data_IF_446106364987
#
_entry.id   IF_446106364987
#
_cell.length_a   1.000
_cell.length_b   1.000
_cell.length_c   1.000
_cell.angle_alpha   90.00
_cell.angle_beta   90.00
_cell.angle_gamma   90.00
#
_symmetry.space_group_name_H-M   'P 1'
#
loop_
_entity.id
_entity.type
_entity.pdbx_description
1 polymer ?
#
# COMPACT_ATOMS: atom_id res chain seq x y z
N UNK A 1 0.49 -15.30 -20.65
CA UNK A 1 1.63 -16.43 -20.56
C UNK A 1 1.22 -17.34 -19.03
N UNK A 2 1.45 -18.61 -18.69
CA UNK A 2 1.30 -19.61 -17.55
C UNK A 2 1.75 -19.07 -16.75
N UNK A 3 1.58 -18.49 -15.79
CA UNK A 3 2.94 -18.28 -14.30
C UNK A 3 2.47 -18.47 -13.28
N UNK A 4 3.00 -18.97 -11.93
CA UNK A 4 2.38 -19.52 -10.89
C UNK A 4 3.34 -19.07 -10.24
N UNK A 5 2.79 -18.62 -9.02
CA UNK A 5 3.56 -17.99 -7.94
C UNK A 5 2.81 -18.51 -6.90
N UNK A 6 3.97 -18.70 -5.86
CA UNK A 6 3.45 -19.45 -4.21
C UNK A 6 3.87 -18.55 -3.72
N UNK A 7 2.63 -18.14 -2.52
CA UNK A 7 2.32 -17.40 -1.33
C UNK A 7 2.71 -17.61 -0.40
N UNK A 8 3.84 -17.88 0.59
CA UNK A 8 4.11 -18.41 1.77
C UNK A 8 4.23 -17.17 3.00
N UNK A 9 2.92 -17.32 3.15
CA UNK A 9 2.98 -16.14 4.52
C UNK A 9 4.13 -17.10 5.58
N UNK A 10 4.50 -15.93 6.54
CA UNK A 10 5.41 -16.12 7.45
C UNK A 10 5.43 -15.30 8.88
N UNK A 11 5.23 -15.55 10.09
CA UNK A 11 5.62 -15.01 11.45
C UNK A 11 6.73 -14.61 11.27
N UNK A 12 6.64 -13.27 12.11
CA UNK A 12 8.10 -12.52 12.69
C UNK A 12 9.03 -13.54 13.19
N UNK A 13 8.89 -14.31 13.71
CA UNK A 13 9.44 -16.14 13.80
C UNK A 13 10.20 -16.45 12.87
N UNK A 14 10.12 -16.01 11.74
CA UNK A 14 10.07 -17.04 10.27
C UNK A 14 8.91 -18.32 10.07
N UNK A 15 8.22 -18.60 11.14
CA UNK A 15 7.76 -20.17 10.68
C UNK A 15 6.28 -19.51 9.48
N UNK A 16 6.43 -20.58 8.80
CA UNK A 16 5.45 -20.82 7.52
C UNK A 16 3.81 -20.81 8.76
N UNK A 17 3.09 -19.82 8.05
CA UNK A 17 1.46 -20.07 8.58
C UNK A 17 0.81 -20.45 7.66
N UNK A 18 1.02 -19.90 6.37
CA UNK A 18 0.03 -20.43 5.22
C UNK A 18 0.76 -20.36 3.80
N UNK A 19 0.10 -22.03 3.02
CA UNK A 19 0.99 -21.16 1.64
C UNK A 19 -0.12 -21.13 0.93
N UNK A 20 -0.15 -20.78 -0.53
CA UNK A 20 -1.54 -20.18 -1.11
C UNK A 20 -1.05 -20.16 -2.63
N UNK A 21 -1.05 -20.71 -3.42
CA UNK A 21 -1.17 -20.82 -4.74
C UNK A 21 -1.80 -19.74 -5.88
N UNK A 22 -0.78 -18.88 -6.40
CA UNK A 22 -1.68 -18.05 -7.30
C UNK A 22 -1.51 -18.31 -8.48
N UNK A 23 -2.60 -18.23 -9.27
CA UNK A 23 -2.74 -18.65 -10.99
C UNK A 23 -2.90 -17.82 -11.43
N UNK A 24 -2.37 -16.54 -12.32
CA UNK A 24 -3.09 -15.92 -13.00
C UNK A 24 -4.10 -15.91 -13.97
N UNK A 25 -5.04 -17.09 -13.93
CA UNK A 25 -5.98 -17.52 -14.83
C UNK A 25 -7.03 -17.47 -14.56
N UNK A 26 -7.75 -16.90 -13.25
CA UNK A 26 -8.35 -16.33 -12.72
C UNK A 26 -9.28 -15.34 -12.26
N UNK A 27 -9.97 -15.35 -11.20
CA UNK A 27 -10.41 -13.67 -10.33
C UNK A 27 -9.22 -14.00 -9.12
N UNK A 28 -8.90 -12.53 -9.08
CA UNK A 28 -7.96 -12.69 -7.52
C UNK A 28 -8.13 -13.04 -6.61
N UNK A 29 -6.76 -14.09 -6.11
CA UNK A 29 -7.47 -14.25 -4.88
C UNK A 29 -7.06 -13.23 -3.79
N UNK A 30 -8.42 -13.86 -2.78
CA UNK A 30 -8.18 -13.19 -1.49
C UNK A 30 -7.35 -13.73 -0.43
N UNK A 31 -7.01 -13.04 0.68
CA UNK A 31 -6.62 -13.59 1.47
C UNK A 31 -6.38 -12.46 3.01
N UNK A 32 -6.54 -12.72 3.81
CA UNK A 32 -7.24 -11.77 5.38
C UNK A 32 -5.53 -11.43 5.68
N UNK A 33 -5.42 -10.57 5.60
CA UNK A 33 -3.91 -9.84 6.20
C UNK A 33 -4.02 -10.58 7.63
N UNK A 34 -2.61 -10.95 7.93
CA UNK A 34 -2.09 -11.59 9.01
C UNK A 34 -1.01 -10.17 10.25
N UNK A 35 -1.69 -10.45 11.26
CA UNK A 35 -0.83 -9.30 12.38
C UNK A 35 1.28 -9.61 12.51
N UNK A 36 1.58 -8.71 12.07
CA UNK A 36 3.03 -9.17 12.21
C UNK A 36 3.83 -10.47 11.55
N UNK A 37 3.24 -10.70 10.21
CA UNK A 37 3.13 -11.84 9.15
C UNK A 37 3.79 -10.74 7.56
N UNK A 38 4.86 -11.67 7.18
CA UNK A 38 5.46 -11.02 5.78
C UNK A 38 4.89 -11.99 5.07
N UNK A 39 5.11 -11.91 3.57
CA UNK A 39 4.68 -12.33 2.52
C UNK A 39 5.63 -12.36 1.53
N UNK A 40 6.03 -13.80 1.50
CA UNK A 40 7.24 -14.16 0.65
C UNK A 40 6.58 -14.64 -0.71
N UNK A 41 6.88 -13.99 -2.24
CA UNK A 41 6.44 -14.28 -3.30
C UNK A 41 7.82 -15.70 -3.90
N UNK A 42 7.41 -16.60 -4.67
CA UNK A 42 8.12 -17.29 -5.23
C UNK A 42 7.62 -18.21 -6.78
N UNK A 43 8.03 -17.75 -7.15
CA UNK A 43 7.74 -18.39 -8.80
C UNK A 43 8.18 -20.14 -9.14
N UNK A 44 7.28 -20.79 -9.23
CA UNK A 44 7.72 -22.29 -9.13
C UNK A 44 8.49 -23.04 -10.00
N UNK A 45 8.52 -22.30 -11.55
CA UNK A 45 9.20 -22.35 -12.54
C UNK A 45 10.34 -22.01 -12.32
N UNK A 46 10.84 -21.01 -11.54
CA UNK A 46 12.27 -20.42 -11.42
C UNK A 46 13.17 -20.77 -10.14
N UNK A 47 12.02 -20.90 -9.05
CA UNK A 47 12.42 -20.56 -7.41
C UNK A 47 12.62 -19.24 -6.86
N UNK A 48 12.99 -18.11 -8.05
CA UNK A 48 12.66 -16.92 -7.68
C UNK A 48 11.57 -15.97 -7.52
N UNK A 49 11.34 -14.80 -6.56
CA UNK A 49 10.35 -13.95 -6.86
C UNK A 49 10.38 -13.07 -8.11
N UNK A 50 8.96 -12.81 -7.54
CA UNK A 50 8.59 -12.09 -9.47
C UNK A 50 9.52 -11.21 -9.96
N UNK A 51 10.07 -10.65 -11.05
CA UNK A 51 10.57 -10.09 -11.59
C UNK A 51 9.43 -8.59 -11.29
N UNK A 52 8.13 -8.39 -12.21
CA UNK A 52 7.48 -7.74 -12.60
C UNK A 52 6.28 -8.07 -11.25
N UNK A 53 6.30 -6.95 -10.27
CA UNK A 53 5.34 -7.31 -8.73
C UNK A 53 4.85 -5.20 -8.77
N UNK A 54 3.55 -4.92 -9.03
CA UNK A 54 3.22 -3.24 -8.77
C UNK A 54 2.22 -3.86 -7.82
N UNK A 55 1.88 -2.55 -6.43
CA UNK A 55 1.07 -2.71 -6.13
C UNK A 55 -0.18 -1.20 -6.09
N UNK A 56 -1.16 -1.93 -5.52
CA UNK A 56 -1.99 -1.04 -5.84
C UNK A 56 -2.95 -0.75 -3.74
N UNK A 57 -3.40 0.55 -3.48
CA UNK A 57 -4.35 0.31 -2.32
C UNK A 57 -5.71 0.54 -2.64
N UNK A 58 -6.74 0.24 -2.45
CA UNK A 58 -7.92 0.40 -1.92
C UNK A 58 -8.83 0.27 -0.55
N UNK A 59 -9.26 1.25 -0.49
CA UNK A 59 -9.47 0.98 0.93
C UNK A 59 -8.53 0.58 2.23
N UNK A 60 -8.96 -0.33 2.79
CA UNK A 60 -7.78 -0.85 3.53
C UNK A 60 -6.80 -2.39 2.70
N UNK A 61 -7.31 -2.35 1.80
CA UNK A 61 -6.61 -3.85 0.67
C UNK A 61 -5.42 -3.58 0.29
N UNK A 62 -4.88 -3.95 -0.31
CA UNK A 62 -3.39 -4.15 -0.81
C UNK A 62 -3.80 -5.08 -2.06
N UNK A 63 -3.73 -4.62 -3.07
CA UNK A 63 -4.24 -5.10 -4.61
C UNK A 63 -2.44 -5.55 -5.23
N UNK A 64 -2.25 -6.84 -5.51
CA UNK A 64 -1.10 -7.00 -6.12
C UNK A 64 -1.19 -7.27 -7.46
N UNK A 65 -0.73 -6.95 -8.45
CA UNK A 65 -0.55 -7.38 -10.21
C UNK A 65 0.93 -7.78 -10.35
N UNK A 66 1.26 -9.43 -10.59
CA UNK A 66 2.01 -9.69 -11.21
C UNK A 66 2.62 -9.92 -13.15
N UNK A 67 1.36 -9.31 -13.65
CA UNK A 67 1.60 -9.26 -15.04
C UNK A 67 1.13 -8.01 -15.68
N UNK A 68 1.05 -6.74 -14.92
CA UNK A 68 0.87 -5.33 -15.18
C UNK A 68 -0.86 -4.95 -14.68
N UNK A 69 -1.07 -3.74 -14.96
CA UNK A 69 -2.07 -2.97 -14.38
C UNK A 69 -3.76 -3.47 -15.29
N UNK A 70 -3.58 -4.95 -15.38
CA UNK A 70 -4.98 -5.23 -15.59
C UNK A 70 -5.84 -5.75 -14.09
N UNK A 71 -6.28 -6.91 -13.65
CA UNK A 71 -6.79 -7.03 -12.50
C UNK A 71 -5.71 -7.54 -11.81
N UNK A 72 -6.64 -7.52 -10.18
CA UNK A 72 -5.38 -7.33 -9.24
C UNK A 72 -5.58 -9.40 -9.58
N UNK A 73 -4.15 -9.90 -9.27
CA UNK A 73 -4.29 -11.21 -9.41
C UNK A 73 -4.19 -11.95 -7.78
N UNK A 74 -3.95 -10.96 -6.81
CA UNK A 74 -3.69 -10.82 -5.33
C UNK A 74 -4.59 -9.62 -4.75
N UNK A 75 -4.97 -9.90 -3.97
CA UNK A 75 -5.65 -8.66 -2.93
C UNK A 75 -5.82 -9.27 -1.13
N UNK A 76 -4.85 -8.65 -0.22
CA UNK A 76 -4.55 -8.77 0.86
C UNK A 76 -5.48 -7.94 1.63
N UNK A 77 -6.88 -8.47 1.80
CA UNK A 77 -7.66 -7.72 2.46
C UNK A 77 -7.24 -6.92 3.77
N UNK A 78 -7.54 -6.08 4.25
CA UNK A 78 -7.15 -5.16 5.70
C UNK A 78 -5.36 -4.92 6.28
N UNK A 79 -4.88 -5.20 4.83
CA UNK A 79 -3.62 -5.13 5.07
C UNK A 79 -3.03 -3.53 5.50
N UNK A 80 -3.74 -2.43 5.22
CA UNK A 80 -3.46 -1.19 5.94
C UNK A 80 -3.93 -1.07 7.38
N UNK A 81 -5.00 -2.21 7.65
CA UNK A 81 -5.43 -2.06 9.07
C UNK A 81 -5.09 -3.03 10.53
N UNK A 82 -4.65 -4.14 9.65
CA UNK A 82 -4.10 -5.35 10.09
C UNK A 82 -3.08 -5.54 10.77
N UNK A 83 -1.84 -4.79 9.60
CA UNK A 83 -0.70 -5.54 9.29
C UNK A 83 -0.65 -4.70 8.19
N UNK A 84 1.05 -3.82 8.16
CA UNK A 84 1.70 -3.76 6.95
C UNK A 84 3.10 -4.83 6.48
N UNK A 85 2.22 -6.21 6.60
CA UNK A 85 3.57 -7.11 6.59
C UNK A 85 4.78 -6.48 5.16
N UNK A 86 5.58 -6.80 5.29
CA UNK A 86 6.39 -6.56 4.35
C UNK A 86 6.38 -7.65 2.96
N UNK A 87 6.36 -7.16 1.69
CA UNK A 87 6.16 -8.17 0.58
C UNK A 87 7.58 -8.29 0.24
N UNK A 88 8.26 -10.03 0.00
CA UNK A 88 9.53 -10.31 -0.25
C UNK A 88 9.25 -11.04 -1.29
N UNK A 89 10.45 -11.41 -1.90
CA UNK A 89 10.87 -12.55 -3.18
C UNK A 89 12.00 -13.22 -2.99
N UNK A 90 12.33 -14.13 -3.27
CA UNK A 90 13.56 -15.00 -3.60
C UNK A 90 14.49 -14.63 -4.23
N UNK A 91 15.62 -14.38 -4.24
CA UNK A 91 17.00 -13.85 -5.02
C UNK A 91 17.40 -15.09 -5.83
N UNK A 92 18.04 -15.17 -6.65
CA UNK A 92 18.71 -16.01 -7.59
C UNK A 92 20.15 -16.81 -6.56
N UNK A 93 20.52 -15.85 -5.31
CA UNK A 93 21.76 -16.06 -4.45
C UNK A 93 20.75 -16.72 -3.01
N UNK A 94 19.20 -16.91 -2.91
CA UNK A 94 18.68 -17.38 -2.02
C UNK A 94 18.56 -16.53 -0.88
N UNK A 95 18.87 -14.78 -1.29
CA UNK A 95 18.85 -13.98 -0.10
C UNK A 95 16.92 -13.03 -0.79
N UNK A 96 16.30 -12.96 0.15
CA UNK A 96 15.11 -12.21 0.01
C UNK A 96 15.26 -10.42 -0.06
N UNK A 97 14.51 -10.31 -1.45
CA UNK A 97 14.46 -9.25 -1.93
C UNK A 97 13.40 -8.53 -1.41
N UNK A 98 12.83 -6.87 -0.81
CA UNK A 98 11.79 -6.37 -0.65
C UNK A 98 11.25 -5.81 -1.84
N UNK A 99 9.66 -6.11 -2.15
CA UNK A 99 8.85 -5.03 -2.82
C UNK A 99 8.67 -4.41 -2.41
N UNK A 100 8.16 -2.76 -3.40
CA UNK A 100 7.38 -1.75 -2.71
C UNK A 100 6.33 -1.94 -2.67
N UNK A 101 5.52 -1.02 -1.57
CA UNK A 101 4.27 -1.47 -0.95
C UNK A 101 3.41 -0.02 -1.65
N UNK A 102 2.69 0.27 -2.40
CA UNK A 102 2.21 1.70 -2.50
C UNK A 102 1.61 2.33 -1.66
N UNK A 103 2.09 3.47 -0.98
CA UNK A 103 0.74 4.02 0.42
C UNK A 103 0.08 4.92 -0.92
N UNK A 104 -1.11 5.21 -0.62
CA UNK A 104 -1.74 6.23 -1.67
C UNK A 104 -1.38 7.50 -1.13
N UNK A 105 -0.99 8.72 -2.39
CA UNK A 105 -0.62 9.66 -2.15
C UNK A 105 -1.54 10.54 -0.87
N UNK A 106 -0.82 11.36 -0.44
CA UNK A 106 -0.97 11.76 0.97
C UNK A 106 -1.92 13.40 0.59
N UNK A 107 -2.34 13.36 -0.82
CA UNK A 107 -2.50 14.82 -1.33
C UNK A 107 -4.04 14.73 -1.98
N UNK A 108 -4.67 13.69 -2.09
CA UNK A 108 -5.71 13.55 -2.88
C UNK A 108 -6.90 13.88 -2.46
N UNK A 109 -6.99 14.18 -1.27
CA UNK A 109 -8.40 14.51 -0.38
C UNK A 109 -8.95 15.84 0.15
N UNK A 110 -8.10 16.66 -0.99
CA UNK A 110 -8.38 18.45 -0.48
C UNK A 110 -8.87 19.05 -1.71
N UNK A 111 -9.67 18.56 -2.45
CA UNK A 111 -10.39 19.30 -3.08
C UNK A 111 -12.12 18.96 -3.79
N UNK A 112 -12.60 19.35 -2.46
CA UNK A 112 -14.10 19.31 -2.49
C UNK A 112 -14.49 20.16 -1.48
N UNK A 113 -14.97 21.95 -1.48
CA UNK A 113 -15.55 22.46 -0.90
C UNK A 113 -16.24 23.22 -1.54
N UNK A 114 -17.46 22.77 -2.23
CA UNK A 114 -18.63 22.93 -2.79
C UNK A 114 -19.29 24.32 -1.90
N UNK A 115 -18.39 25.56 -1.93
CA UNK A 115 -19.20 26.35 -1.15
C UNK A 115 -20.48 26.85 -2.54
N UNK A 116 -21.86 26.36 -2.10
CA UNK A 116 -23.12 26.96 -2.78
C UNK A 116 -23.24 28.20 -2.51
N UNK A 117 -23.64 28.79 -4.17
CA UNK A 117 -23.71 30.15 -4.33
C UNK A 117 -24.82 30.52 -3.47
N UNK A 118 -25.25 31.53 -3.16
CA UNK A 118 -26.70 32.26 -2.72
C UNK A 118 -26.78 33.11 -4.14
N UNK A 119 -27.72 32.95 -4.84
CA UNK A 119 -28.54 33.41 -5.83
C UNK A 119 -28.53 35.34 -5.36
N UNK A 120 -27.94 35.94 -6.76
CA UNK A 120 -28.44 37.56 -6.13
C UNK A 120 -27.69 37.99 -8.13
N UNK A 121 -28.43 38.91 -8.61
CA UNK A 121 -28.58 39.05 -9.67
C UNK A 121 -27.73 39.94 -10.71
N UNK A 122 -27.22 39.83 -11.01
CA UNK A 122 -26.63 40.73 -12.51
C UNK A 122 -25.09 40.99 -12.51
N UNK A 123 -24.29 40.09 -12.38
CA UNK A 123 -22.37 40.28 -12.99
C UNK A 123 -22.25 38.68 -14.26
N UNK A 124 -20.92 39.85 -15.33
CA UNK A 124 -21.15 38.68 -16.49
C UNK A 124 -20.16 37.49 -15.82
N UNK A 125 -20.20 36.24 -16.19
CA UNK A 125 -19.57 35.13 -15.91
C UNK A 125 -17.79 35.22 -16.00
N UNK A 126 -17.18 35.63 -14.71
CA UNK A 126 -15.69 35.32 -15.06
C UNK A 126 -15.37 34.01 -14.52
N UNK A 127 -14.93 33.15 -15.24
CA UNK A 127 -14.38 31.65 -14.94
C UNK A 127 -13.20 32.13 -14.23
N UNK A 128 -13.16 30.96 -12.77
CA UNK A 128 -11.99 31.48 -12.10
C UNK A 128 -10.74 30.24 -12.43
N UNK A 129 -9.68 31.05 -13.42
CA UNK A 129 -8.58 30.96 -13.81
C UNK A 129 -8.18 30.76 -12.21
N UNK A 130 -6.91 29.80 -11.93
CA UNK A 130 -6.15 29.23 -10.31
C UNK A 130 -5.45 31.11 -9.29
N UNK A 131 -6.16 31.19 -8.20
CA UNK A 131 -5.29 31.87 -7.56
C UNK A 131 -3.83 31.39 -6.77
N UNK A 132 -3.06 31.96 -7.30
CA UNK A 132 -1.65 32.27 -6.83
C UNK A 132 -1.69 32.53 -5.58
N UNK A 133 -0.92 31.63 -4.45
CA UNK A 133 -0.69 32.40 -2.89
C UNK A 133 0.57 33.11 -3.35
N UNK A 134 0.24 34.11 -3.12
CA UNK A 134 1.40 35.34 -2.60
C UNK A 134 2.81 35.33 -2.87
N UNK A 135 3.53 35.73 -3.62
CA UNK A 135 5.07 35.78 -3.24
C UNK A 135 4.91 37.30 -3.23
N UNK A 136 5.36 37.64 -2.21
CA UNK A 136 5.71 39.43 -2.02
C UNK A 136 6.39 39.98 -2.90
N UNK A 137 6.26 41.44 -3.45
CA UNK A 137 6.62 42.51 -4.22
C UNK A 137 7.78 43.25 -3.51
N UNK A 138 9.23 43.03 -4.46
CA UNK A 138 9.62 44.16 -4.55
C UNK A 138 10.05 45.25 -6.13
N UNK A 139 10.27 46.10 -5.65
CA UNK A 139 10.26 47.07 -6.93
C UNK A 139 11.60 47.06 -8.13
N UNK A 140 11.74 47.34 -9.28
CA UNK A 140 12.22 48.84 -9.20
C UNK A 140 13.31 48.16 -10.48
N UNK A 141 12.80 48.46 -11.65
CA UNK A 141 12.87 49.04 -13.20
C UNK A 141 14.67 48.51 -13.41
N UNK A 142 14.84 48.63 -14.95
CA UNK A 142 15.91 47.65 -16.05
C UNK A 142 16.82 48.97 -16.02
N UNK A 143 18.08 49.05 -16.21
CA UNK A 143 18.29 49.72 -17.43
C UNK A 143 19.54 49.01 -18.09
N UNK A 144 19.81 48.99 -19.62
CA UNK A 144 21.08 48.55 -20.02
C UNK A 144 21.58 49.54 -20.37
N UNK A 145 22.85 49.56 -20.66
CA UNK A 145 23.77 50.55 -21.79
C UNK A 145 25.97 49.78 -21.50
N UNK A 146 25.84 49.68 -22.80
CA UNK A 146 26.92 49.21 -23.14
C UNK A 146 27.27 50.72 -24.02
N UNK A 147 28.41 51.75 -23.41
CA UNK A 147 29.16 52.38 -24.49
C UNK A 147 30.67 52.80 -23.95
N UNK A 148 31.52 53.52 -24.50
CA UNK A 148 33.13 53.20 -24.50
C UNK A 148 33.82 54.09 -24.02
N UNK A 149 35.25 53.76 -23.66
CA UNK A 149 35.95 54.39 -23.45
C UNK A 149 36.33 55.66 -22.34
N UNK A 150 37.77 55.10 -22.20
CA UNK A 150 38.82 56.52 -21.20
C UNK A 150 38.82 56.38 -20.08
N UNK A 151 40.20 56.09 -19.96
CA UNK A 151 41.48 56.17 -18.86
C UNK A 151 41.05 57.30 -17.16
N UNK A 152 41.65 56.92 -16.37
CA UNK A 152 42.37 57.12 -15.02
C UNK A 152 41.37 58.01 -14.52
N UNK A 153 41.23 57.86 -13.14
CA UNK A 153 41.03 58.99 -12.04
C UNK A 153 40.53 58.32 -10.74
N UNK A 154 41.11 58.55 -9.88
CA UNK A 154 40.67 58.39 -8.20
C UNK A 154 40.40 58.56 -7.61
N UNK A 155 39.36 57.82 -7.00
CA UNK A 155 37.85 58.00 -5.71
C UNK A 155 37.62 57.09 -4.91
N UNK A 156 38.01 56.16 -3.59
CA UNK A 156 37.17 56.37 -2.72
C UNK A 156 36.00 55.81 -2.74
N UNK A 157 35.34 54.21 -2.97
CA UNK A 157 34.44 53.59 -2.48
C UNK A 157 34.74 52.32 -1.11
N UNK A 158 33.74 52.89 0.05
CA UNK A 158 33.83 51.59 1.32
C UNK A 158 33.27 50.39 0.71
N UNK A 159 33.63 49.77 0.85
CA UNK A 159 32.89 47.95 0.96
C UNK A 159 32.29 48.08 1.37
N UNK A 160 30.97 47.10 1.09
CA UNK A 160 29.95 47.07 1.72
C UNK A 160 30.12 45.61 3.10
N UNK A 161 29.91 45.53 3.73
CA UNK A 161 29.97 44.76 4.71
C UNK A 161 29.23 43.15 4.75
N UNK A 162 29.60 42.64 5.23
CA UNK A 162 28.68 40.92 4.66
C UNK A 162 28.00 40.64 5.66
N UNK A 163 26.43 40.16 4.96
CA UNK A 163 25.37 40.18 5.48
C UNK A 163 25.40 38.89 6.87
N UNK A 164 24.57 39.02 7.25
CA UNK A 164 24.14 37.84 8.94
C UNK A 164 23.92 36.93 8.27
N UNK A 165 24.34 35.62 8.95
CA UNK A 165 24.04 34.22 8.52
C UNK A 165 22.52 34.29 8.67
N UNK A 166 21.47 33.22 7.94
CA UNK A 166 20.31 33.16 8.04
C UNK A 166 19.99 32.24 9.76
N UNK A 167 19.11 32.29 10.61
CA UNK A 167 19.27 31.72 11.71
C UNK A 167 18.28 30.16 11.39
N UNK A 168 19.00 28.92 11.96
CA UNK A 168 18.24 27.67 11.85
C UNK A 168 16.87 27.65 11.96
N UNK A 169 16.12 27.29 11.18
CA UNK A 169 14.80 26.71 11.24
C UNK A 169 13.98 25.79 12.89
N UNK A 170 13.54 26.55 13.07
CA UNK A 170 12.39 25.62 14.18
C UNK A 170 12.47 24.12 14.24
N UNK A 171 12.76 22.83 15.05
CA UNK A 171 12.62 21.77 15.01
C UNK A 171 11.31 21.41 15.35
N UNK A 172 10.73 20.71 14.56
CA UNK A 172 9.19 19.35 14.27
C UNK A 172 8.75 18.95 15.77
N UNK A 173 7.49 19.94 16.50
CA UNK A 173 6.87 19.05 17.09
C UNK A 173 7.09 18.14 17.64
N UNK A 174 6.89 17.33 19.05
CA UNK A 174 6.68 15.66 19.29
C UNK A 174 5.58 15.12 18.65
N UNK A 175 5.10 14.21 17.88
CA UNK A 175 3.84 13.42 17.64
C UNK A 175 3.26 13.13 18.54
N UNK A 176 2.12 12.99 18.98
CA UNK A 176 0.54 12.09 19.74
C UNK A 176 1.29 11.24 20.10
N UNK A 177 0.63 10.53 21.73
CA UNK A 177 1.43 9.10 21.79
C UNK A 177 0.35 8.04 21.32
N UNK A 178 0.65 6.57 20.65
CA UNK A 178 -0.42 6.16 20.55
C UNK A 178 -1.81 5.61 21.39
N UNK A 179 -2.80 5.79 21.22
CA UNK A 179 -3.66 5.33 21.73
C UNK A 179 -4.08 3.60 22.07
N UNK A 180 -4.34 3.72 23.26
CA UNK A 180 -4.43 1.91 23.58
C UNK A 180 -5.37 0.74 22.98
N UNK A 181 -4.68 -0.25 22.58
CA UNK A 181 -5.10 -1.23 21.58
C UNK A 181 -6.80 -1.76 22.00
N UNK A 182 -7.66 -2.09 21.09
CA UNK A 182 -9.10 -2.63 22.05
C UNK A 182 -8.70 -4.36 22.35
N UNK A 183 -9.14 -4.02 23.54
CA UNK A 183 -9.16 -5.96 24.29
C UNK A 183 -9.46 -6.98 23.39
N UNK A 184 -9.25 -8.25 23.38
CA UNK A 184 -9.22 -9.16 22.00
C UNK A 184 -10.58 -9.89 22.32
N UNK A 185 -11.37 -10.35 21.32
CA UNK A 185 -12.66 -10.36 21.48
C UNK A 185 -12.92 -12.00 21.95
N UNK A 186 -13.65 -12.70 22.97
CA UNK A 186 -13.65 -14.05 23.30
C UNK A 186 -13.99 -15.00 22.43
N UNK A 187 -13.02 -16.24 22.53
CA UNK A 187 -12.98 -17.16 21.73
C UNK A 187 -14.38 -17.88 21.36
N UNK A 188 -14.63 -18.34 20.50
CA UNK A 188 -15.91 -18.97 20.03
C UNK A 188 -16.23 -20.50 20.76
N UNK A 189 -17.18 -20.88 20.99
CA UNK A 189 -17.44 -21.79 21.96
C UNK A 189 -17.42 -22.92 21.09
N UNK A 190 -16.77 -24.44 21.41
CA UNK A 190 -16.19 -25.31 21.08
C UNK A 190 -17.82 -26.12 20.26
N UNK A 191 -17.58 -26.54 18.93
CA UNK A 191 -18.43 -26.94 18.52
C UNK A 191 -19.14 -28.59 19.21
N UNK A 192 -20.30 -28.73 19.04
CA UNK A 192 -21.00 -29.69 19.58
C UNK A 192 -20.59 -31.30 18.75
N UNK A 193 -20.50 -32.33 19.87
CA UNK A 193 -19.89 -33.34 19.10
C UNK A 193 -20.43 -34.73 18.49
N UNK A 194 -19.98 -35.63 17.30
CA UNK A 194 -20.33 -35.96 16.42
C UNK A 194 -21.62 -36.80 16.75
N UNK A 195 -22.65 -37.29 16.09
CA UNK A 195 -23.59 -38.14 16.64
C UNK A 195 -23.12 -39.68 16.27
N UNK A 196 -23.19 -40.79 17.73
CA UNK A 196 -22.90 -42.28 17.67
C UNK A 196 -23.04 -42.81 15.78
N UNK A 197 -22.42 -43.55 15.56
CA UNK A 197 -22.43 -44.15 14.26
C UNK A 197 -24.14 -45.56 14.65
N UNK A 198 -24.40 -45.94 13.20
CA UNK A 198 -25.21 -46.48 13.19
C UNK A 198 -25.33 -47.98 13.37
N UNK A 199 -25.91 -48.32 14.47
CA UNK A 199 -25.43 -50.27 14.14
C UNK A 199 -25.46 -50.68 12.90
N UNK A 200 -24.86 -51.89 13.37
CA UNK A 200 -24.75 -53.03 12.12
C UNK A 200 -26.00 -53.61 11.92
N UNK A 201 -25.91 -53.78 10.97
CA UNK A 201 -27.33 -54.54 10.67
C UNK A 201 -27.40 -56.06 10.85
N UNK A 202 -28.85 -56.62 11.32
CA UNK A 202 -28.89 -58.37 11.40
C UNK A 202 -28.35 -59.08 10.35
N UNK A 203 -27.77 -60.14 10.41
CA UNK A 203 -27.35 -61.11 9.83
C UNK A 203 -28.44 -62.17 8.83
N UNK A 204 -28.49 -62.35 7.61
CA UNK A 204 -29.64 -62.95 6.56
C UNK A 204 -29.39 -64.69 7.68
N UNK A 205 -31.17 -64.62 7.59
CA UNK A 205 -31.49 -65.87 8.55
C UNK A 205 -30.45 -67.41 7.81
N UNK A 206 -30.52 -68.33 8.24
CA UNK A 206 -29.79 -69.39 7.94
C UNK A 206 -30.81 -69.70 6.73
N UNK A 207 -30.65 -70.50 5.36
CA UNK A 207 -31.23 -71.51 4.40
C UNK A 207 -32.30 -72.71 4.76
N UNK A 208 -32.82 -72.87 4.05
CA UNK A 208 -33.10 -74.09 4.44
C UNK A 208 -33.03 -75.55 4.16
N UNK A 209 -33.36 -76.70 4.75
CA UNK A 209 -32.39 -77.43 4.52
C UNK A 209 -33.13 -78.48 3.61
N UNK A 210 -31.85 -79.10 2.39
CA UNK A 210 -32.72 -79.95 1.37
C UNK A 210 -33.53 -81.15 1.61
N UNK A 211 -34.54 -81.19 1.23
CA UNK A 211 -35.46 -82.13 1.61
C UNK A 211 -35.07 -83.61 0.79
N UNK A 212 -35.19 -84.78 2.24
CA UNK A 212 -34.65 -86.18 0.99
C UNK A 212 -35.75 -86.57 0.40
N UNK A 213 -35.28 -87.63 -0.34
CA UNK A 213 -35.96 -88.52 -1.22
C UNK A 213 -36.11 -89.62 -0.53
#
# INVERSE_FOLDING_TARGET
>A
MNWQILLTLHRADGAVVAEYPVDGAGAALHIAAEDGAYYQFTDLATGIGPENLTTARTGDDLLIHFDGDGQPDLVIDNYFTRGQGALVGVQENGGLASYPVTRAPEHALASEIITAQPLGADQPALAPLGVLGAVGLVAGSIAFARDHGYKSDSGNYPQPNPQPNPQPNPQPNPQPNPQPNPQPNPQPNPQPNPQPNPQPNPQPNPQPNPQPN
#
